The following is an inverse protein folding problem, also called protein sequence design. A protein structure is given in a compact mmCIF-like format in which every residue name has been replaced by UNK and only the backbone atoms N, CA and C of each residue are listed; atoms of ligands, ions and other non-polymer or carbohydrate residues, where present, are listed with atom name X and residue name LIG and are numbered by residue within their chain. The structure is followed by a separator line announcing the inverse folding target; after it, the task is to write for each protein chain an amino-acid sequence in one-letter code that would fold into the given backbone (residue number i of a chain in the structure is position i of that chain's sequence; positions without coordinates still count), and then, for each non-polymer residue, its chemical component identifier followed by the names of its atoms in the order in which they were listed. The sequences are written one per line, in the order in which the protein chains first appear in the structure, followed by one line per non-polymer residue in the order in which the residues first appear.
data_IF_527837997536
#
_entry.id   IF_527837997536
#
_cell.length_a   1.000
_cell.length_b   1.000
_cell.length_c   1.000
_cell.angle_alpha   90.00
_cell.angle_beta   90.00
_cell.angle_gamma   90.00
#
_symmetry.space_group_name_H-M   'P 1'
#
loop_
_entity.id
_entity.type
_entity.pdbx_description
1 polymer ?
#
# COMPACT_ATOMS: atom_id res chain seq x y z
N UNK A 1 -14.33 -20.28 22.24
CA UNK A 1 -14.53 -20.18 21.28
C UNK A 1 -13.85 -18.70 19.99
N UNK A 2 -12.88 -19.73 19.69
CA UNK A 2 -12.11 -18.35 19.11
C UNK A 2 -12.57 -17.66 18.30
N UNK A 3 -12.87 -16.06 18.15
CA UNK A 3 -13.64 -15.46 16.20
C UNK A 3 -13.32 -16.38 15.42
N UNK A 4 -13.18 -16.55 14.04
CA UNK A 4 -12.58 -16.53 13.03
C UNK A 4 -11.18 -15.06 12.86
N UNK A 5 -10.10 -15.88 12.80
CA UNK A 5 -8.89 -14.91 12.55
C UNK A 5 -9.41 -14.16 11.06
N UNK A 6 -9.50 -12.77 11.40
CA UNK A 6 -9.74 -12.59 9.88
C UNK A 6 -8.46 -12.22 9.11
N UNK A 7 -8.72 -12.99 7.66
CA UNK A 7 -7.32 -13.24 7.11
C UNK A 7 -7.18 -11.49 6.84
N UNK A 8 -5.75 -11.40 6.52
CA UNK A 8 -5.65 -10.01 5.77
C UNK A 8 -5.39 -10.32 4.60
N UNK A 9 -6.17 -9.11 3.42
CA UNK A 9 -5.89 -8.65 2.59
C UNK A 9 -4.37 -8.57 1.83
N UNK A 10 -4.27 -9.29 0.70
CA UNK A 10 -3.28 -8.86 -0.20
C UNK A 10 -3.28 -7.95 -1.31
N UNK A 11 -2.81 -6.18 -1.22
CA UNK A 11 -2.70 -5.83 -1.97
C UNK A 11 -1.65 -5.74 -2.92
N UNK A 12 -1.97 -5.89 -4.02
CA UNK A 12 -0.35 -6.30 -4.88
C UNK A 12 -0.21 -5.06 -6.14
N UNK A 13 0.88 -4.27 -5.31
CA UNK A 13 1.54 -3.28 -6.48
C UNK A 13 2.49 -3.57 -7.35
N UNK A 14 2.19 -3.36 -8.76
CA UNK A 14 2.34 -3.62 -10.17
C UNK A 14 3.34 -2.14 -10.63
N UNK A 15 3.63 -1.42 -9.71
CA UNK A 15 4.38 -0.39 -10.10
C UNK A 15 5.81 -0.95 -10.90
N UNK A 16 6.62 -1.96 -10.29
CA UNK A 16 7.62 -2.39 -10.91
C UNK A 16 7.48 -2.77 -12.39
N UNK A 17 6.32 -3.08 -12.98
CA UNK A 17 5.72 -3.75 -14.21
C UNK A 17 5.67 -2.94 -14.95
N UNK A 18 5.33 -1.44 -14.44
CA UNK A 18 5.33 -0.45 -15.41
C UNK A 18 6.90 0.07 -15.21
N UNK A 19 7.64 0.25 -14.11
CA UNK A 19 9.06 0.23 -14.32
C UNK A 19 10.03 -0.52 -15.28
N UNK A 20 9.74 -1.51 -15.79
CA UNK A 20 10.21 -2.66 -16.72
C UNK A 20 9.80 -2.09 -17.71
N UNK A 21 8.43 -1.72 -18.42
CA UNK A 21 7.95 -1.31 -19.50
C UNK A 21 8.79 0.56 -19.85
N UNK A 22 8.84 0.96 -19.12
CA UNK A 22 9.47 2.27 -18.82
C UNK A 22 11.24 2.25 -19.07
N UNK A 23 12.13 1.35 -18.80
CA UNK A 23 13.63 1.04 -18.88
C UNK A 23 14.13 1.06 -20.57
N UNK A 24 12.59 0.72 -21.12
CA UNK A 24 13.15 0.68 -22.51
C UNK A 24 11.75 1.78 -23.59
N UNK A 25 10.66 2.28 -23.22
CA UNK A 25 9.74 3.64 -23.67
C UNK A 25 9.11 2.59 -24.20
N UNK A 26 8.13 0.81 -24.24
CA UNK A 26 7.76 0.47 -24.93
C UNK A 26 6.60 -0.21 -24.56
N UNK A 27 6.10 -0.34 -25.48
CA UNK A 27 4.57 -1.06 -25.15
C UNK A 27 4.04 -2.30 -23.84
N UNK A 28 5.42 -3.16 -23.40
CA UNK A 28 5.21 -4.09 -22.98
C UNK A 28 6.58 -3.98 -21.55
N UNK A 29 6.09 -5.06 -20.99
CA UNK A 29 5.12 -5.27 -20.00
C UNK A 29 3.89 -4.42 -19.80
N UNK A 30 2.47 -4.90 -20.13
CA UNK A 30 1.38 -4.33 -19.87
C UNK A 30 0.81 -4.33 -18.28
N UNK A 31 1.19 -3.03 -17.34
CA UNK A 31 0.07 -3.19 -15.93
C UNK A 31 -0.88 -3.75 -15.84
N UNK A 32 -1.70 -3.68 -17.24
CA UNK A 32 -2.75 -3.71 -17.14
C UNK A 32 -3.13 -5.38 -16.92
N UNK A 33 -2.72 -5.98 -17.78
CA UNK A 33 -2.16 -7.37 -18.08
C UNK A 33 -1.61 -8.07 -16.69
N UNK A 34 -0.79 -7.14 -15.90
CA UNK A 34 -0.22 -7.78 -14.65
C UNK A 34 -1.28 -8.01 -13.61
N UNK A 35 -2.81 -6.24 -13.39
CA UNK A 35 -3.34 -6.08 -12.51
C UNK A 35 -3.95 -7.84 -12.93
N UNK A 36 -4.88 -7.59 -14.23
CA UNK A 36 -5.81 -9.31 -14.45
C UNK A 36 -4.93 -10.28 -14.04
N UNK A 37 -4.06 -10.71 -14.22
CA UNK A 37 -3.33 -12.22 -13.39
C UNK A 37 -2.95 -11.76 -12.30
N UNK A 38 -2.50 -10.87 -11.26
CA UNK A 38 -2.93 -10.78 -9.87
C UNK A 38 -3.82 -11.01 -9.25
N UNK A 39 -5.39 -10.33 -9.85
CA UNK A 39 -6.32 -10.40 -9.59
C UNK A 39 -7.10 -11.83 -9.53
N UNK A 40 -6.86 -13.00 -11.06
CA UNK A 40 -7.21 -14.44 -11.05
C UNK A 40 -5.92 -15.15 -10.10
N UNK A 41 -4.64 -14.70 -9.82
CA UNK A 41 -3.83 -15.33 -8.58
C UNK A 41 -4.59 -14.92 -7.28
N UNK A 42 -5.64 -13.99 -6.54
CA UNK A 42 -5.84 -14.00 -5.42
C UNK A 42 -5.33 -12.75 -4.84
N UNK A 43 -5.31 -11.85 -5.51
CA UNK A 43 -5.02 -10.45 -5.26
C UNK A 43 -5.98 -10.28 -4.87
N UNK A 44 -6.36 -9.16 -3.47
CA UNK A 44 -7.52 -9.02 -3.00
C UNK A 44 -8.33 -7.13 -3.52
N UNK A 45 -6.71 -6.34 -3.80
CA UNK A 45 -6.63 -5.02 -4.27
C UNK A 45 -5.40 -4.94 -5.25
N UNK A 46 -5.93 -4.15 -6.44
CA UNK A 46 -4.47 -3.80 -6.86
C UNK A 46 -4.01 -2.05 -6.55
N UNK A 47 -2.44 -2.55 -6.14
CA UNK A 47 -2.35 -0.93 -6.06
C UNK A 47 -1.30 0.17 -7.18
N UNK A 48 -1.78 0.74 -7.43
CA UNK A 48 -0.91 1.73 -8.28
C UNK A 48 -0.49 3.03 -7.95
N UNK A 49 1.02 3.44 -7.85
CA UNK A 49 1.54 4.90 -7.96
C UNK A 49 1.74 5.55 -8.81
N UNK A 50 0.58 6.35 -8.88
CA UNK A 50 0.92 7.59 -10.21
C UNK A 50 1.91 8.97 -9.40
N UNK A 51 2.81 8.58 -9.69
CA UNK A 51 3.50 9.79 -9.06
C UNK A 51 3.64 10.65 -10.51
N UNK A 52 4.12 12.41 -9.67
CA UNK A 52 3.93 13.41 -10.15
C UNK A 52 4.68 13.54 -11.68
N UNK A 53 5.43 12.92 -11.18
CA UNK A 53 7.17 12.68 -12.23
C UNK A 53 6.82 11.54 -13.37
N UNK A 54 5.39 10.80 -13.51
CA UNK A 54 5.26 9.74 -14.32
C UNK A 54 6.43 8.71 -14.34
N UNK A 55 7.32 8.53 -13.91
CA UNK A 55 8.57 7.80 -14.10
C UNK A 55 8.22 6.03 -14.45
N UNK A 56 6.49 5.82 -14.04
CA UNK A 56 6.56 4.58 -14.46
C UNK A 56 5.15 4.24 -14.78
N UNK A 57 4.34 4.42 -13.46
CA UNK A 57 2.59 4.20 -14.13
C UNK A 57 2.11 5.87 -14.68
N UNK A 58 1.10 5.48 -15.52
CA UNK A 58 1.21 6.45 -16.88
C UNK A 58 -0.24 7.15 -16.27
N UNK A 59 -0.79 7.95 -16.87
CA UNK A 59 -2.49 8.43 -16.59
C UNK A 59 -3.33 7.54 -17.17
N UNK A 60 -3.03 6.92 -18.60
CA UNK A 60 -3.29 5.68 -19.49
C UNK A 60 -3.87 4.64 -18.28
N UNK A 61 -2.62 4.41 -17.59
CA UNK A 61 -2.51 2.79 -16.65
C UNK A 61 -3.89 2.82 -15.80
N UNK A 62 -3.88 3.96 -15.16
CA UNK A 62 -4.59 3.94 -13.90
C UNK A 62 -5.95 4.28 -14.25
N UNK A 63 -6.69 5.00 -15.57
CA UNK A 63 -7.76 5.17 -15.87
C UNK A 63 -8.55 3.65 -16.71
N UNK A 64 -7.12 3.11 -17.32
CA UNK A 64 -7.92 1.21 -18.05
C UNK A 64 -7.93 0.58 -16.63
N UNK A 65 -7.07 0.66 -15.44
CA UNK A 65 -7.29 -0.35 -14.97
C UNK A 65 -8.41 0.05 -13.43
N UNK A 66 -8.79 0.91 -13.60
CA UNK A 66 -10.08 1.73 -13.23
C UNK A 66 -11.29 1.32 -13.41
N UNK A 67 -11.37 0.73 -14.65
CA UNK A 67 -12.73 -0.06 -15.76
C UNK A 67 -12.39 -1.35 -15.85
N UNK A 68 -11.48 -1.90 -15.51
CA UNK A 68 -10.92 -3.15 -15.83
C UNK A 68 -10.93 -4.13 -14.90
N UNK A 69 -10.35 -3.56 -13.65
CA UNK A 69 -10.26 -4.59 -12.30
C UNK A 69 -11.45 -4.47 -11.39
N UNK A 70 -11.67 -5.75 -11.09
CA UNK A 70 -13.00 -6.39 -10.66
C UNK A 70 -12.80 -6.38 -8.95
N UNK A 71 -11.19 -6.56 -8.37
CA UNK A 71 -11.17 -5.46 -7.15
C UNK A 71 -11.03 -4.58 -6.88
N UNK A 72 -10.15 -4.29 -5.91
CA UNK A 72 -9.93 -2.69 -5.26
C UNK A 72 -8.70 -2.03 -6.14
N UNK A 73 -9.63 -0.86 -6.42
CA UNK A 73 -8.08 -0.34 -6.91
C UNK A 73 -7.83 0.95 -6.04
N UNK A 74 -6.26 0.52 -5.73
CA UNK A 74 -5.92 1.70 -4.84
C UNK A 74 -5.11 2.12 -5.26
N UNK A 75 -4.93 3.60 -5.41
CA UNK A 75 -4.47 5.14 -5.77
C UNK A 75 -3.47 5.45 -5.04
N UNK A 76 -1.98 5.17 -4.74
CA UNK A 76 -0.96 5.74 -4.21
C UNK A 76 -0.79 7.12 -4.69
N UNK A 77 -1.29 8.51 -4.15
CA UNK A 77 -0.52 9.91 -4.78
C UNK A 77 0.40 10.64 -3.77
N UNK A 78 0.70 11.64 -4.41
CA UNK A 78 0.97 12.61 -3.37
C UNK A 78 0.11 13.92 -3.50
N UNK A 79 0.01 14.25 -2.11
CA UNK A 79 -1.28 15.35 -1.66
C UNK A 79 -0.77 16.57 -2.37
N UNK A 80 -1.29 17.05 -3.71
CA UNK A 80 -1.34 17.94 -4.56
C UNK A 80 -2.80 17.92 -5.03
N UNK A 81 -2.86 19.40 -5.56
CA UNK A 81 -3.68 19.51 -6.38
C UNK A 81 -3.89 19.16 -7.24
N UNK A 82 -3.21 18.80 -8.50
CA UNK A 82 -3.49 17.66 -9.27
C UNK A 82 -3.63 16.59 -9.25
N UNK A 83 -3.29 16.07 -8.34
CA UNK A 83 -3.87 14.66 -8.03
C UNK A 83 -4.55 14.17 -7.35
N UNK A 84 -5.18 15.65 -6.52
CA UNK A 84 -6.60 15.42 -6.10
C UNK A 84 -7.75 15.54 -6.77
N UNK A 85 -7.27 16.24 -7.70
CA UNK A 85 -8.39 16.76 -8.99
C UNK A 85 -8.07 15.29 -10.12
N UNK A 86 -7.33 14.87 -10.29
CA UNK A 86 -7.46 13.30 -11.02
C UNK A 86 -8.04 11.68 -10.45
N UNK A 87 -7.75 12.17 -8.87
CA UNK A 87 -8.41 11.33 -8.05
C UNK A 87 -10.04 11.25 -8.11
N UNK A 88 -10.36 12.36 -7.93
CA UNK A 88 -11.89 12.57 -7.89
C UNK A 88 -12.39 12.44 -9.61
N UNK A 89 -11.80 12.98 -10.56
CA UNK A 89 -12.39 12.35 -11.67
C UNK A 89 -11.99 11.22 -11.94
N UNK A 90 -11.02 10.32 -12.14
CA UNK A 90 -11.28 8.95 -12.10
C UNK A 90 -12.17 8.18 -10.93
N UNK A 91 -12.32 8.35 -9.85
CA UNK A 91 -12.97 8.19 -8.30
C UNK A 91 -12.67 6.28 -8.30
N UNK A 92 -11.32 6.21 -7.76
CA UNK A 92 -10.69 5.06 -7.37
C UNK A 92 -11.85 4.69 -6.33
N UNK A 93 -11.71 3.22 -6.09
CA UNK A 93 -12.66 2.92 -4.77
C UNK A 93 -11.63 3.36 -3.33
N UNK A 94 -9.89 3.38 -3.37
CA UNK A 94 -9.54 3.79 -2.37
C UNK A 94 -8.40 4.73 -2.78
N UNK A 95 -7.48 5.89 -1.76
CA UNK A 95 -6.32 6.66 -2.03
C UNK A 95 -5.49 6.40 -1.33
N UNK A 96 -4.28 6.15 -0.98
CA UNK A 96 -3.35 6.22 -0.25
C UNK A 96 -2.35 7.42 -0.35
N UNK A 97 -2.60 8.40 0.72
CA UNK A 97 -1.85 9.54 0.36
C UNK A 97 -0.20 9.04 0.72
N UNK A 98 0.73 9.40 0.34
CA UNK A 98 2.14 9.15 0.09
C UNK A 98 3.00 10.67 -0.03
N UNK A 99 4.38 10.96 0.78
CA UNK A 99 5.18 11.32 0.67
C UNK A 99 5.88 11.36 -0.41
N UNK A 100 6.03 12.26 -1.76
CA UNK A 100 6.47 11.99 -2.88
C UNK A 100 7.91 13.33 -2.55
N UNK A 101 9.00 13.24 -2.93
CA UNK A 101 10.28 13.87 -3.52
C UNK A 101 10.82 13.18 -4.54
N UNK A 102 11.18 14.09 -5.62
CA UNK A 102 11.59 13.84 -7.16
C UNK A 102 12.88 12.90 -7.01
N UNK A 103 14.13 13.70 -5.67
CA UNK A 103 15.32 13.18 -5.95
C UNK A 103 15.29 11.12 -5.09
N UNK A 104 13.97 10.58 -4.75
CA UNK A 104 13.93 9.65 -4.03
C UNK A 104 13.49 8.57 -4.91
N UNK A 105 14.48 7.43 -4.91
CA UNK A 105 14.00 5.99 -5.74
C UNK A 105 12.83 5.64 -5.01
N UNK A 106 12.75 5.34 -3.98
CA UNK A 106 11.45 4.84 -3.22
C UNK A 106 11.04 5.96 -2.66
N UNK A 107 9.82 5.83 -1.60
CA UNK A 107 9.60 6.41 -0.43
C UNK A 107 10.41 6.03 0.50
N UNK A 108 11.09 7.01 1.27
CA UNK A 108 11.76 6.88 2.70
C UNK A 108 11.38 7.20 3.54
N UNK A 109 10.20 6.47 4.62
CA UNK A 109 9.86 7.42 5.41
C UNK A 109 8.13 7.80 4.80
N UNK A 110 7.33 7.55 6.08
CA UNK A 110 6.23 7.73 5.91
C UNK A 110 5.61 9.60 5.88
N UNK A 111 4.44 9.83 5.29
CA UNK A 111 3.82 11.32 5.33
C UNK A 111 3.95 11.86 6.94
N UNK A 112 4.33 13.32 6.71
CA UNK A 112 4.36 13.74 8.10
C UNK A 112 3.08 15.02 7.92
N UNK A 113 2.17 13.85 8.76
CA UNK A 113 0.77 14.54 8.48
C UNK A 113 0.58 15.31 10.27
N UNK A 114 1.79 15.45 10.76
CA UNK A 114 1.32 16.41 11.89
C UNK A 114 1.54 18.16 11.29
N UNK A 115 2.72 17.89 10.54
CA UNK A 115 3.06 19.39 9.78
C UNK A 115 2.43 19.84 8.96
N UNK A 116 1.34 18.82 8.33
CA UNK A 116 0.42 19.89 7.50
C UNK A 116 -0.97 18.74 7.96
N UNK A 117 -1.44 18.79 8.86
CA UNK A 117 -3.06 18.26 9.13
C UNK A 117 -3.78 19.34 8.72
N UNK A 118 -3.99 20.55 8.44
CA UNK A 118 -4.69 21.37 7.94
C UNK A 118 -5.12 20.77 5.70
N UNK A 119 -4.27 20.90 5.61
CA UNK A 119 -4.22 20.48 4.29
C UNK A 119 -4.49 19.28 3.72
N UNK A 120 -4.43 18.38 4.88
CA UNK A 120 -4.64 17.01 4.24
C UNK A 120 -5.83 16.72 4.97
N UNK A 121 -6.11 17.16 6.01
CA UNK A 121 -7.99 17.12 6.55
C UNK A 121 -8.35 17.39 5.15
N UNK A 122 -8.25 18.30 4.64
CA UNK A 122 -9.19 18.92 3.58
C UNK A 122 -9.42 17.89 1.83
N UNK A 123 -8.07 17.58 2.23
CA UNK A 123 -8.02 16.62 1.15
C UNK A 123 -8.98 15.26 1.30
N UNK A 124 -8.65 14.73 2.37
CA UNK A 124 -9.20 13.73 3.44
C UNK A 124 -10.59 13.86 3.10
N UNK A 125 -11.35 14.87 3.15
CA UNK A 125 -13.16 15.03 3.95
C UNK A 125 -13.24 15.65 1.69
N UNK A 126 -12.41 15.88 0.79
CA UNK A 126 -13.20 15.79 -0.27
C UNK A 126 -12.88 14.60 -1.34
N UNK A 127 -11.96 13.70 -0.80
CA UNK A 127 -11.95 12.53 -1.28
C UNK A 127 -13.09 11.72 -1.04
N UNK A 128 -13.21 11.75 0.37
CA UNK A 128 -14.44 10.94 1.32
C UNK A 128 -16.08 11.15 1.05
N UNK A 129 -15.98 12.74 0.50
CA UNK A 129 -17.20 12.99 -0.10
C UNK A 129 -17.83 12.45 -1.04
N UNK A 130 -16.11 12.37 -2.06
CA UNK A 130 -16.62 11.45 -3.82
C UNK A 130 -16.98 9.92 -3.23
N UNK A 131 -17.10 9.44 -2.21
CA UNK A 131 -17.32 7.97 -1.88
C UNK A 131 -15.75 7.05 -1.90
N UNK A 132 -14.26 7.90 -1.90
CA UNK A 132 -13.31 7.38 -2.27
C UNK A 132 -12.62 7.34 -0.69
N UNK A 133 -12.22 5.79 -0.34
CA UNK A 133 -11.91 5.85 0.72
C UNK A 133 -10.06 6.12 1.54
N UNK A 134 -9.50 6.65 1.80
CA UNK A 134 -8.18 7.65 2.39
C UNK A 134 -7.55 6.56 3.47
N UNK A 135 -6.59 6.41 3.16
CA UNK A 135 -5.75 6.11 4.02
C UNK A 135 -4.15 6.85 4.21
N UNK A 136 -3.28 7.18 5.20
CA UNK A 136 -2.37 7.87 5.03
C UNK A 136 -1.42 6.81 5.16
N UNK A 137 -0.11 6.96 4.74
CA UNK A 137 0.88 6.30 4.43
C UNK A 137 2.21 6.89 5.34
N UNK A 138 2.19 6.46 7.16
CA UNK A 138 2.85 7.27 8.37
C UNK A 138 4.06 6.42 8.60
N UNK A 139 4.94 6.53 8.78
CA UNK A 139 5.47 6.16 10.03
C UNK A 139 4.84 5.55 11.21
N UNK A 140 5.23 4.04 11.87
CA UNK A 140 4.50 3.50 13.21
C UNK A 140 5.25 4.72 14.25
N UNK A 141 4.16 5.47 14.42
CA UNK A 141 4.45 7.00 15.51
C UNK A 141 3.27 7.24 16.18
N UNK A 142 2.81 7.11 17.31
CA UNK A 142 1.34 7.75 17.94
C UNK A 142 1.46 9.01 17.63
N UNK A 143 2.28 9.70 17.51
CA UNK A 143 1.92 11.28 17.19
C UNK A 143 1.36 11.63 15.69
N UNK A 144 1.46 10.46 14.76
CA UNK A 144 1.06 10.85 13.36
C UNK A 144 -0.11 10.00 13.42
N UNK A 145 0.00 8.50 13.79
CA UNK A 145 -1.93 8.24 14.28
C UNK A 145 -2.89 9.49 15.12
N UNK A 146 -2.30 9.99 16.45
CA UNK A 146 -3.03 11.11 16.48
C UNK A 146 -3.78 11.87 15.34
N UNK A 147 -2.22 11.97 14.33
CA UNK A 147 -2.36 13.30 13.48
C UNK A 147 -3.72 12.63 12.73
N UNK A 148 -3.26 11.99 12.11
CA UNK A 148 -4.37 11.04 11.68
C UNK A 148 -5.59 10.94 11.60
N UNK A 149 -6.01 10.69 12.62
CA UNK A 149 -7.26 10.71 13.23
C UNK A 149 -8.30 12.41 13.48
N UNK A 150 -7.33 13.56 13.61
CA UNK A 150 -8.05 14.21 13.18
C UNK A 150 -7.84 14.79 11.51
N UNK A 151 -7.60 14.25 10.72
CA UNK A 151 -7.67 14.87 9.65
C UNK A 151 -8.71 13.90 8.63
N UNK A 152 -9.75 12.87 9.69
CA UNK A 152 -10.67 12.57 9.47
C UNK A 152 -10.72 11.69 8.21
N UNK A 153 -9.19 10.85 8.33
CA UNK A 153 -8.87 9.91 6.92
C UNK A 153 -9.20 8.25 8.10
N UNK A 154 -9.71 7.78 6.92
CA UNK A 154 -10.53 6.30 7.53
C UNK A 154 -9.12 5.22 7.74
N UNK A 155 -8.20 5.08 7.16
CA UNK A 155 -7.32 4.36 7.48
C UNK A 155 -6.07 4.85 7.60
N UNK A 156 -4.85 3.73 7.91
CA UNK A 156 -3.65 4.32 8.16
C UNK A 156 -2.83 3.14 7.37
N UNK A 157 -1.93 3.47 6.61
CA UNK A 157 -0.81 2.07 6.01
C UNK A 157 0.93 2.67 6.99
N UNK A 158 0.66 1.78 7.73
CA UNK A 158 1.99 1.73 8.56
C UNK A 158 3.36 1.09 7.75
N UNK A 159 4.22 2.43 7.63
CA UNK A 159 5.42 1.92 7.03
C UNK A 159 6.35 0.99 7.55
N UNK A 160 6.57 -0.37 7.17
CA UNK A 160 7.48 -1.51 7.39
C UNK A 160 8.85 -1.37 6.77
N UNK A 161 9.63 -0.19 6.41
CA UNK A 161 10.25 -0.07 5.68
C UNK A 161 11.75 -0.17 6.93
N UNK A 162 11.62 0.27 7.93
CA UNK A 162 12.28 -0.10 9.36
C UNK A 162 12.45 -1.37 10.11
N UNK A 163 11.51 -1.92 10.08
CA UNK A 163 11.16 -3.55 10.16
C UNK A 163 11.72 -4.23 8.83
N UNK A 164 11.67 -4.09 7.79
CA UNK A 164 12.15 -4.68 6.17
C UNK A 164 13.84 -4.47 6.13
N UNK A 165 14.17 -3.33 6.71
CA UNK A 165 15.77 -3.01 6.77
C UNK A 165 16.47 -3.18 7.68
N UNK A 166 15.72 -3.83 8.55
CA UNK A 166 16.91 -4.50 10.18
C UNK A 166 17.79 -5.54 9.82
N UNK A 167 18.86 -4.51 10.03
CA UNK A 167 20.06 -5.74 10.21
C UNK A 167 20.65 -6.58 11.03
N UNK A 168 20.06 -6.05 12.20
CA UNK A 168 20.24 -7.72 13.08
C UNK A 168 18.71 -8.01 13.61
N UNK A 169 19.19 -9.11 14.26
CA UNK A 169 17.74 -10.06 14.79
C UNK A 169 17.30 -8.91 15.54
N UNK A 170 18.13 -8.34 16.85
CA UNK A 170 17.41 -7.50 17.89
C UNK A 170 16.99 -6.09 17.30
N UNK A 171 17.26 -5.46 16.45
CA UNK A 171 16.99 -4.31 15.53
C UNK A 171 15.15 -4.76 14.73
N UNK A 172 15.35 -5.97 14.05
CA UNK A 172 14.14 -6.76 13.51
C UNK A 172 13.05 -6.48 14.91
N UNK A 173 13.56 -7.24 15.83
CA UNK A 173 12.35 -7.93 16.80
C UNK A 173 12.05 -6.14 17.31
N UNK A 174 13.11 -5.59 17.23
CA UNK A 174 12.10 -3.91 18.10
C UNK A 174 11.21 -3.22 17.26
N UNK A 175 11.36 -3.51 16.06
CA UNK A 175 10.82 -2.44 15.13
C UNK A 175 9.81 -3.13 14.59
N UNK A 176 9.29 -4.79 14.75
CA UNK A 176 8.20 -5.37 14.41
C UNK A 176 7.40 -5.19 15.86
N UNK A 177 7.95 -5.03 17.27
CA UNK A 177 7.23 -4.48 18.29
C UNK A 177 6.61 -2.98 18.55
N UNK A 178 7.35 -2.34 17.90
CA UNK A 178 6.92 -0.96 17.00
C UNK A 178 5.61 -0.73 16.49
N UNK A 179 5.57 -1.80 15.10
CA UNK A 179 4.60 -1.92 14.11
C UNK A 179 3.74 -2.45 15.05
N UNK A 180 3.64 -3.36 16.03
CA UNK A 180 2.31 -3.78 17.03
C UNK A 180 1.97 -2.96 17.26
N UNK A 181 2.31 -2.47 18.61
CA UNK A 181 1.88 -0.86 19.03
C UNK A 181 1.31 0.14 18.10
N UNK A 182 1.98 0.33 17.32
CA UNK A 182 1.66 1.45 16.41
C UNK A 182 -0.29 0.55 15.71
N UNK A 183 0.16 -0.63 15.49
CA UNK A 183 -1.42 -1.31 15.12
C UNK A 183 -2.34 -1.42 16.12
N UNK A 184 -2.24 -1.48 17.08
CA UNK A 184 -2.55 -2.09 17.96
C UNK A 184 -3.27 -0.68 18.46
N UNK A 185 -2.83 0.34 18.71
CA UNK A 185 -2.87 1.88 18.77
C UNK A 185 -4.68 2.56 18.04
N UNK A 186 -4.09 2.05 16.31
CA UNK A 186 -4.66 2.87 15.25
C UNK A 186 -5.99 1.78 15.50
N UNK A 187 -6.06 0.49 15.88
CA UNK A 187 -6.90 -0.03 15.33
C UNK A 187 -8.44 0.31 17.11
N UNK A 188 -7.65 0.35 17.55
CA UNK A 188 -8.31 1.19 19.54
C UNK A 188 -8.60 2.15 18.61
N UNK A 189 -8.58 3.35 17.81
CA UNK A 189 -8.83 4.73 17.87
C UNK A 189 -10.01 4.22 16.64
N UNK A 190 -10.25 3.25 15.92
CA UNK A 190 -10.79 2.97 14.96
C UNK A 190 -10.43 3.06 13.50
N UNK A 191 -9.49 3.33 13.24
CA UNK A 191 -8.57 3.81 12.09
C UNK A 191 -8.75 2.14 11.41
N UNK A 192 -8.82 2.02 9.96
CA UNK A 192 -8.46 0.58 9.66
C UNK A 192 -6.91 0.54 9.42
N UNK A 193 -6.16 -0.48 9.59
CA UNK A 193 -4.67 -0.59 9.69
C UNK A 193 -4.33 -1.25 8.48
N UNK A 194 -3.54 -0.93 7.62
CA UNK A 194 -2.83 -1.37 5.86
C UNK A 194 -1.47 -1.01 7.01
N UNK A 195 -0.74 -2.27 5.92
CA UNK A 195 0.87 -1.85 6.36
C UNK A 195 1.33 -2.31 4.70
N UNK A 196 2.72 -1.71 4.49
CA UNK A 196 3.40 -1.79 3.19
C UNK A 196 5.14 -1.51 3.21
N UNK A 197 5.35 -1.78 1.85
CA UNK A 197 7.25 -1.40 2.00
C UNK A 197 8.24 -1.68 2.86
N UNK A 198 8.51 -2.74 1.42
CA UNK A 198 9.77 -3.55 1.92
C UNK A 198 9.49 -4.85 2.27
N UNK A 199 7.99 -5.38 2.58
CA UNK A 199 8.17 -6.78 2.98
C UNK A 199 8.04 -7.54 1.48
N UNK A 200 8.69 -8.78 1.60
CA UNK A 200 9.03 -9.57 0.77
C UNK A 200 8.94 -11.72 1.69
N UNK A 201 9.33 -12.09 1.13
CA UNK A 201 8.45 -13.86 1.45
C UNK A 201 9.27 -14.49 2.59
N UNK A 202 10.12 -13.12 2.72
CA UNK A 202 11.43 -14.20 4.11
C UNK A 202 10.39 -13.49 5.67
N UNK A 203 10.00 -12.22 5.39
CA UNK A 203 9.51 -10.76 6.32
C UNK A 203 8.58 -11.06 6.51
N UNK A 204 7.09 -11.21 6.02
CA UNK A 204 5.61 -11.46 5.73
C UNK A 204 5.26 -11.44 6.72
N UNK A 205 6.05 -12.74 7.04
CA UNK A 205 4.79 -13.71 8.08
C UNK A 205 4.65 -12.81 9.30
N UNK A 206 5.74 -12.54 10.20
CA UNK A 206 5.33 -11.54 11.42
C UNK A 206 4.68 -10.58 11.38
N UNK A 207 4.29 -9.84 10.19
CA UNK A 207 3.85 -8.36 10.34
C UNK A 207 2.58 -9.32 9.56
N UNK A 208 2.26 -9.94 8.81
CA UNK A 208 0.84 -10.63 8.69
C UNK A 208 0.42 -11.56 10.00
N UNK A 209 0.68 -11.86 10.70
CA UNK A 209 0.51 -12.30 12.02
C UNK A 209 -0.08 -11.34 13.24
N UNK A 210 -0.29 -10.06 12.88
CA UNK A 210 -0.43 -9.14 13.63
C UNK A 210 -2.15 -9.05 13.36
N UNK A 211 -2.62 -9.04 14.25
CA UNK A 211 -4.20 -8.86 13.92
C UNK A 211 -4.91 -7.79 13.52
N UNK A 212 -4.62 -6.42 14.09
CA UNK A 212 -4.85 -5.17 13.93
C UNK A 212 -4.71 -4.91 12.06
N UNK A 213 -3.74 -5.68 11.56
CA UNK A 213 -3.31 -5.21 9.84
C UNK A 213 -4.73 -6.16 9.30
N UNK A 214 -5.62 -5.41 8.26
CA UNK A 214 -6.06 -6.45 7.78
C UNK A 214 -5.97 -6.13 6.45
N UNK A 215 -5.06 -5.48 5.59
CA UNK A 215 -4.14 -5.27 4.32
C UNK A 215 -2.86 -5.31 4.61
N UNK A 216 -1.93 -6.02 3.55
CA UNK A 216 -0.36 -5.97 3.39
C UNK A 216 -0.45 -5.22 1.74
N UNK A 217 0.16 -4.35 1.31
CA UNK A 217 0.58 -3.82 0.27
C UNK A 217 1.95 -4.11 0.01
N UNK A 218 1.88 -5.13 -0.74
CA UNK A 218 3.02 -5.61 -1.39
C UNK A 218 3.64 -5.37 -2.83
N UNK A 219 4.55 -5.00 -3.29
CA UNK A 219 4.98 -5.00 -4.92
C UNK A 219 6.17 -5.19 -5.17
N UNK A 220 7.45 -4.48 -4.99
CA UNK A 220 8.59 -5.14 -5.09
C UNK A 220 9.08 -6.61 -5.30
N UNK A 221 8.85 -7.31 -4.27
CA UNK A 221 9.38 -8.23 -3.76
C UNK A 221 8.34 -9.36 -4.73
N UNK A 222 7.29 -9.38 -5.47
CA UNK A 222 6.21 -9.93 -5.70
C UNK A 222 6.72 -9.64 -7.49
N UNK A 223 7.08 -8.68 -7.62
CA UNK A 223 7.50 -8.05 -9.38
C UNK A 223 8.69 -9.16 -9.66
N UNK A 224 9.59 -8.90 -8.38
CA UNK A 224 10.88 -9.59 -8.70
C UNK A 224 11.17 -10.96 -8.63
N UNK A 225 9.92 -11.57 -7.82
CA UNK A 225 10.19 -13.08 -8.04
C UNK A 225 9.02 -13.48 -9.25
N UNK A 226 8.23 -12.50 -9.68
CA UNK A 226 7.74 -13.19 -10.81
C UNK A 226 8.28 -12.99 -12.64
N UNK A 227 9.74 -12.52 -12.39
CA UNK A 227 10.24 -12.34 -13.33
C UNK A 227 10.99 -14.01 -13.91
N UNK A 228 11.29 -14.57 -12.07
CA UNK A 228 12.13 -15.84 -11.80
C UNK A 228 10.75 -16.98 -12.08
N UNK A 229 9.71 -16.78 -11.76
CA UNK A 229 8.26 -17.80 -11.63
C UNK A 229 7.13 -17.44 -12.39
N UNK A 230 7.08 -16.55 -13.19
CA UNK A 230 5.83 -15.75 -13.26
C UNK A 230 4.52 -15.28 -12.31
N UNK A 231 4.00 -14.15 -12.33
CA UNK A 231 3.70 -14.01 -11.56
C UNK A 231 2.27 -14.59 -11.22
N UNK A 232 1.16 -15.05 -12.23
CA UNK A 232 0.63 -16.24 -11.19
C UNK A 232 1.46 -17.04 -9.88
N UNK A 233 2.27 -17.34 -9.76
CA UNK A 233 3.05 -18.13 -8.55
C UNK A 233 3.35 -17.37 -7.97
N UNK A 234 3.69 -16.33 -8.02
CA UNK A 234 4.58 -15.10 -7.08
C UNK A 234 3.20 -14.83 -6.01
N UNK A 235 2.29 -13.91 -6.66
CA UNK A 235 1.00 -13.90 -5.64
C UNK A 235 0.45 -14.87 -5.32
N UNK A 236 -0.20 -16.16 -5.93
CA UNK A 236 -0.42 -17.11 -4.71
C UNK A 236 0.19 -17.56 -3.76
N UNK A 237 1.86 -17.43 -3.87
CA UNK A 237 2.83 -17.53 -2.58
C UNK A 237 2.71 -16.53 -1.99
N UNK A 238 2.76 -15.44 -1.84
CA UNK A 238 2.90 -14.16 -0.84
C UNK A 238 1.39 -14.37 -0.26
N UNK A 239 0.46 -14.33 -0.89
CA UNK A 239 -1.01 -14.50 -0.03
C UNK A 239 -0.90 -15.83 0.62
N UNK A 240 -0.69 -17.04 -0.04
CA UNK A 240 0.11 -18.37 1.20
C UNK A 240 0.40 -17.95 2.64
N UNK A 241 1.76 -17.36 2.54
CA UNK A 241 2.62 -17.22 3.57
C UNK A 241 1.90 -15.92 4.21
N UNK A 242 0.73 -15.21 4.14
CA UNK A 242 0.07 -14.10 4.65
C UNK A 242 -0.83 -15.10 5.32
N UNK A 243 -1.51 -15.69 4.78
CA UNK A 243 -2.23 -16.63 5.09
C UNK A 243 -2.12 -17.74 6.47
N UNK A 244 -1.04 -18.53 6.14
CA UNK A 244 -0.36 -19.31 7.51
C UNK A 244 0.05 -18.50 8.42
N UNK A 245 0.80 -17.57 8.25
CA UNK A 245 1.08 -16.80 9.49
C UNK A 245 -0.19 -16.49 10.70
N UNK A 246 -1.35 -15.93 9.66
CA UNK A 246 -2.34 -15.60 10.31
C UNK A 246 -3.42 -16.49 11.32
N UNK A 247 -2.78 -17.72 10.85
CA UNK A 247 -3.73 -19.62 11.19
C UNK A 247 -2.73 -19.91 12.16
N UNK A 248 -1.31 -19.54 11.82
CA UNK A 248 -0.25 -19.94 13.04
C UNK A 248 -0.07 -19.99 14.05
#
# INVERSE_FOLDING_TARGET
MHAPAFLPALGVNIDHVATLRQARRTAYPDPLQAALIAEQAGADSITVHLREDRRHIQDRDVRLLRELVQTRLNLEMAVTGEMVALALALAPQACCLVPERREELTTEGGLDVRSREADIAEVCRRLEMAGIEVALFIDPDPEQIAASLRTGATAVELHTGGYAGATSPAERARELARLAAAADLAAQEGLKVHAGHGLNYHNVGPVAALTPIVELNIGHAIVARAVLTGLTGAVREMKRLMVEARRG
#
